data_IF_669038719051
#
_entry.id   IF_669038719051
#
_cell.length_a   1.000
_cell.length_b   1.000
_cell.length_c   1.000
_cell.angle_alpha   90.00
_cell.angle_beta   90.00
_cell.angle_gamma   90.00
#
_symmetry.space_group_name_H-M   'P 1'
#
loop_
_entity.id
_entity.type
_entity.pdbx_description
1 polymer ?
#
# COMPACT_ATOMS: atom_id res chain seq x y z
N UNK A 1 35.98 -31.18 1.83
CA UNK A 1 34.91 -30.06 1.62
C UNK A 1 33.28 -30.79 1.90
N UNK A 2 32.94 -29.67 2.96
CA UNK A 2 31.35 -30.26 2.87
C UNK A 2 30.23 -30.02 1.92
N UNK A 3 29.28 -30.97 1.37
CA UNK A 3 28.48 -31.07 1.05
C UNK A 3 27.77 -29.65 0.63
N UNK A 4 27.41 -29.10 1.12
CA UNK A 4 27.07 -27.70 1.18
C UNK A 4 27.96 -26.68 -0.04
N UNK A 5 29.19 -27.02 0.77
CA UNK A 5 30.24 -25.88 -0.13
C UNK A 5 30.85 -26.13 -1.14
N UNK A 6 30.44 -27.46 -1.32
CA UNK A 6 30.72 -28.10 -2.96
C UNK A 6 29.01 -27.68 -3.98
N UNK A 7 27.68 -27.50 -3.62
CA UNK A 7 27.32 -26.58 -4.38
C UNK A 7 27.36 -25.66 -4.47
N UNK A 8 27.48 -24.79 -3.52
CA UNK A 8 27.83 -23.33 -3.35
C UNK A 8 29.21 -23.51 -4.12
N UNK A 9 30.16 -23.71 -4.23
CA UNK A 9 31.44 -23.31 -4.95
C UNK A 9 30.69 -23.34 -6.79
N UNK A 10 30.24 -24.83 -6.85
CA UNK A 10 29.14 -24.92 -8.24
C UNK A 10 28.63 -23.87 -8.56
N UNK A 11 27.61 -23.22 -7.71
CA UNK A 11 27.14 -22.39 -7.97
C UNK A 11 27.46 -21.44 -8.58
N UNK A 12 28.21 -20.76 -7.84
CA UNK A 12 29.20 -19.87 -7.89
C UNK A 12 29.93 -19.87 -9.01
N UNK A 13 30.34 -21.27 -9.63
CA UNK A 13 31.26 -21.15 -10.88
C UNK A 13 30.42 -21.05 -11.99
N UNK A 14 28.93 -21.36 -11.92
CA UNK A 14 28.09 -21.63 -12.80
C UNK A 14 27.57 -19.91 -13.16
N UNK A 15 27.69 -19.49 -12.56
CA UNK A 15 26.96 -17.59 -12.21
C UNK A 15 28.15 -17.15 -12.76
N UNK A 16 29.24 -17.46 -12.98
CA UNK A 16 30.89 -16.43 -13.37
C UNK A 16 30.76 -16.33 -14.62
N UNK A 17 29.65 -17.70 -15.54
CA UNK A 17 30.66 -18.21 -16.43
C UNK A 17 29.28 -17.97 -17.86
N UNK A 18 28.44 -17.59 -17.41
CA UNK A 18 27.56 -17.55 -17.91
C UNK A 18 26.06 -15.75 -17.58
N UNK A 19 25.69 -16.05 -18.50
CA UNK A 19 24.48 -14.83 -17.86
C UNK A 19 23.40 -15.08 -17.53
N UNK A 20 22.94 -14.60 -16.93
CA UNK A 20 22.21 -14.86 -15.49
C UNK A 20 21.35 -15.61 -15.86
N UNK A 21 20.54 -15.39 -16.87
CA UNK A 21 19.33 -16.76 -17.32
C UNK A 21 19.61 -18.18 -17.46
N UNK A 22 20.87 -17.94 -18.23
CA UNK A 22 21.68 -19.42 -19.02
C UNK A 22 22.48 -19.90 -17.32
N UNK A 23 23.05 -19.19 -16.48
CA UNK A 23 23.49 -19.09 -15.36
C UNK A 23 22.14 -19.97 -14.32
N UNK A 24 21.10 -19.39 -14.30
CA UNK A 24 20.25 -20.02 -13.02
C UNK A 24 19.67 -21.37 -14.01
N UNK A 25 19.33 -21.19 -15.32
CA UNK A 25 19.05 -22.40 -15.91
C UNK A 25 20.17 -23.74 -15.74
N UNK A 26 21.42 -23.46 -15.87
CA UNK A 26 22.45 -24.50 -15.71
C UNK A 26 22.47 -24.58 -14.28
N UNK A 27 22.20 -23.62 -13.25
CA UNK A 27 21.80 -24.04 -11.81
C UNK A 27 20.79 -25.18 -11.20
N UNK A 28 19.65 -25.12 -12.35
CA UNK A 28 18.79 -26.17 -12.10
C UNK A 28 19.11 -27.60 -12.73
N UNK A 29 19.60 -27.48 -13.78
CA UNK A 29 19.97 -28.30 -14.50
C UNK A 29 20.87 -28.98 -13.71
N UNK A 30 21.93 -28.41 -13.04
CA UNK A 30 22.75 -29.21 -11.40
C UNK A 30 22.50 -29.99 -10.48
N UNK A 31 21.07 -28.78 -9.74
CA UNK A 31 20.61 -29.44 -8.94
C UNK A 31 19.29 -30.52 -8.87
N UNK A 32 18.94 -30.34 -10.58
CA UNK A 32 18.06 -31.89 -10.86
C UNK A 32 18.92 -32.80 -10.97
N UNK A 33 20.35 -33.02 -11.27
CA UNK A 33 21.36 -33.92 -11.61
C UNK A 33 21.83 -34.12 -9.94
N UNK A 34 21.87 -33.42 -9.03
CA UNK A 34 22.48 -33.62 -7.74
C UNK A 34 21.82 -34.92 -7.03
N UNK A 35 22.69 -36.04 -6.98
CA UNK A 35 22.62 -37.02 -6.02
C UNK A 35 23.47 -37.75 -5.48
N UNK A 36 23.22 -36.78 -3.52
CA UNK A 36 23.85 -36.89 -2.77
C UNK A 36 23.32 -37.90 -1.71
N UNK A 37 23.91 -38.75 -1.09
CA UNK A 37 23.77 -39.48 0.09
C UNK A 37 23.99 -38.63 1.03
N UNK A 38 23.92 -37.77 1.76
CA UNK A 38 24.32 -37.27 2.88
C UNK A 38 24.65 -37.93 4.61
N UNK A 39 25.98 -38.71 4.08
CA UNK A 39 26.47 -39.74 5.19
C UNK A 39 26.43 -38.91 6.23
N UNK A 40 26.28 -39.38 7.75
CA UNK A 40 25.45 -38.55 8.60
C UNK A 40 26.63 -37.75 9.49
N UNK A 41 28.19 -38.15 9.03
CA UNK A 41 29.01 -38.07 10.11
C UNK A 41 30.05 -37.03 9.72
N UNK A 42 29.52 -35.58 10.62
CA UNK A 42 29.84 -34.25 11.02
C UNK A 42 29.78 -33.51 9.91
N UNK A 43 28.43 -33.04 10.01
CA UNK A 43 28.24 -31.64 9.16
C UNK A 43 28.54 -30.38 9.99
N UNK A 44 29.72 -29.35 9.80
CA UNK A 44 29.22 -28.29 11.07
C UNK A 44 28.14 -27.46 10.40
N UNK A 45 27.96 -26.75 11.02
CA UNK A 45 26.29 -26.27 11.81
C UNK A 45 25.98 -24.96 11.04
N UNK A 46 26.59 -24.29 9.87
CA UNK A 46 26.91 -23.08 9.80
C UNK A 46 26.56 -22.99 8.20
N UNK A 47 25.21 -22.74 8.40
CA UNK A 47 24.42 -22.95 6.76
C UNK A 47 23.87 -20.95 6.56
N UNK A 48 25.16 -20.17 6.76
CA UNK A 48 24.58 -18.96 6.17
C UNK A 48 25.47 -18.96 4.85
N UNK A 49 26.25 -19.65 4.75
CA UNK A 49 26.73 -19.44 2.76
C UNK A 49 25.20 -20.09 1.63
N UNK A 50 24.47 -20.83 2.38
CA UNK A 50 22.82 -20.72 1.29
C UNK A 50 22.35 -20.10 1.14
N UNK A 51 22.97 -18.20 1.84
CA UNK A 51 21.51 -17.16 1.96
C UNK A 51 21.71 -16.34 0.08
N UNK A 52 22.99 -16.59 -0.37
CA UNK A 52 22.97 -15.56 -1.66
C UNK A 52 21.73 -16.39 -2.68
N UNK A 53 21.55 -17.72 -2.39
CA UNK A 53 21.02 -18.55 -3.58
C UNK A 53 19.41 -18.51 -3.15
N UNK A 54 19.08 -18.18 -1.93
CA UNK A 54 17.70 -18.32 -1.01
C UNK A 54 17.02 -17.59 -1.28
N UNK A 55 18.07 -16.41 -0.67
CA UNK A 55 17.12 -14.90 -0.78
C UNK A 55 17.16 -14.47 -2.56
N UNK A 56 16.23 -13.74 -3.18
CA UNK A 56 16.06 -12.64 -4.21
C UNK A 56 17.42 -11.81 -4.22
N UNK A 57 18.23 -11.57 -5.56
CA UNK A 57 18.63 -10.49 -5.48
C UNK A 57 18.25 -9.57 -6.37
N UNK A 58 18.49 -8.09 -6.39
CA UNK A 58 18.34 -7.06 -6.68
C UNK A 58 17.46 -6.71 -8.11
N UNK A 59 17.68 -7.79 -9.20
CA UNK A 59 17.61 -7.56 -10.25
C UNK A 59 15.97 -9.04 -10.26
N UNK A 60 15.17 -9.25 -9.18
CA UNK A 60 14.11 -10.17 -9.22
C UNK A 60 13.03 -9.38 -9.26
N UNK A 61 13.28 -7.80 -8.74
CA UNK A 61 11.94 -7.24 -8.59
C UNK A 61 12.06 -6.01 -9.52
N UNK A 62 11.44 -5.66 -10.83
CA UNK A 62 11.56 -4.58 -11.69
C UNK A 62 10.61 -3.65 -11.02
N UNK A 63 11.04 -2.23 -9.84
CA UNK A 63 10.22 -1.54 -9.32
C UNK A 63 9.31 -0.44 -10.31
N UNK A 64 9.78 -0.34 -11.22
CA UNK A 64 9.11 0.63 -12.26
C UNK A 64 7.88 -0.21 -13.02
N UNK A 65 7.87 -1.55 -13.62
CA UNK A 65 6.95 -2.27 -14.17
C UNK A 65 6.32 -2.78 -13.42
N UNK A 66 6.07 -2.77 -12.15
CA UNK A 66 5.21 -4.06 -11.16
C UNK A 66 5.39 -4.95 -11.30
N UNK A 67 6.28 -5.69 -12.18
CA UNK A 67 5.93 -7.02 -12.00
C UNK A 67 7.67 -7.47 -12.32
N UNK A 68 8.28 -8.49 -11.50
CA UNK A 68 9.09 -9.17 -11.43
C UNK A 68 9.53 -9.90 -12.78
N UNK A 69 10.58 -9.26 -13.14
CA UNK A 69 11.15 -10.14 -14.54
C UNK A 69 10.09 -11.54 -14.68
N UNK A 70 9.25 -11.95 -15.34
CA UNK A 70 8.30 -12.93 -14.76
C UNK A 70 9.03 -14.07 -15.66
N UNK A 71 10.29 -14.14 -16.05
CA UNK A 71 11.11 -15.27 -16.73
C UNK A 71 11.90 -15.56 -15.57
N UNK A 72 12.43 -14.79 -15.37
CA UNK A 72 13.67 -14.94 -13.95
C UNK A 72 12.95 -15.33 -12.80
N UNK A 73 11.79 -14.78 -12.25
CA UNK A 73 11.03 -14.98 -11.22
C UNK A 73 11.28 -16.58 -10.86
N UNK A 74 10.06 -17.02 -11.58
CA UNK A 74 10.16 -18.72 -11.56
C UNK A 74 11.30 -19.73 -11.75
N UNK A 75 12.15 -19.53 -12.17
CA UNK A 75 13.18 -20.54 -11.98
C UNK A 75 13.70 -20.29 -11.10
N UNK A 76 14.22 -18.86 -10.42
CA UNK A 76 14.97 -18.51 -9.12
C UNK A 76 14.04 -19.23 -7.81
N UNK A 77 12.96 -18.90 -7.76
CA UNK A 77 12.38 -19.51 -6.67
C UNK A 77 11.98 -21.08 -6.98
N UNK A 78 12.59 -21.86 -7.95
CA UNK A 78 12.40 -22.89 -8.22
C UNK A 78 13.95 -23.35 -7.93
N UNK A 79 15.09 -22.64 -7.97
CA UNK A 79 16.56 -22.71 -7.32
C UNK A 79 16.38 -22.90 -5.69
N UNK A 80 15.90 -21.90 -5.28
CA UNK A 80 15.46 -21.92 -4.04
C UNK A 80 14.52 -23.14 -3.22
N UNK A 81 13.44 -23.62 -3.86
CA UNK A 81 12.96 -24.86 -3.49
C UNK A 81 13.96 -25.96 -3.95
N UNK A 82 14.18 -26.25 -4.95
CA UNK A 82 15.33 -27.37 -4.70
C UNK A 82 16.52 -27.38 -3.62
N UNK A 83 17.06 -25.87 -2.86
CA UNK A 83 18.23 -26.11 -2.23
C UNK A 83 17.86 -26.56 -1.05
N UNK A 84 16.61 -25.96 -0.72
CA UNK A 84 15.68 -26.35 0.37
C UNK A 84 15.74 -27.49 0.56
N UNK A 85 15.28 -28.06 -0.54
CA UNK A 85 14.79 -29.35 -0.26
C UNK A 85 15.97 -30.62 -0.59
N UNK A 86 17.13 -30.41 -1.35
CA UNK A 86 18.48 -30.41 -0.59
C UNK A 86 18.71 -30.64 0.85
N UNK A 87 18.75 -29.86 1.41
CA UNK A 87 19.29 -29.81 2.48
C UNK A 87 18.43 -29.75 4.05
N UNK A 88 17.01 -30.23 3.13
CA UNK A 88 15.65 -30.19 4.07
C UNK A 88 15.78 -30.57 5.67
N UNK A 89 16.57 -31.95 6.05
CA UNK A 89 16.95 -32.33 6.97
C UNK A 89 18.59 -31.66 7.86
N UNK A 90 19.01 -31.36 7.11
CA UNK A 90 20.05 -30.05 8.22
C UNK A 90 19.80 -28.95 8.23
N UNK A 91 19.10 -28.32 7.08
CA UNK A 91 18.05 -27.02 7.91
C UNK A 91 17.08 -27.13 9.27
N UNK A 92 16.17 -28.42 9.10
CA UNK A 92 14.99 -28.88 10.46
C UNK A 92 16.62 -28.66 11.48
N UNK A 93 17.78 -29.41 11.57
CA UNK A 93 18.11 -29.56 12.47
C UNK A 93 19.10 -28.61 12.80
N UNK A 94 19.64 -27.73 11.77
CA UNK A 94 20.68 -26.88 12.69
C UNK A 94 20.37 -24.94 12.99
N UNK A 95 18.75 -24.85 12.13
CA UNK A 95 18.29 -23.56 11.46
C UNK A 95 18.14 -22.78 13.44
N UNK A 96 18.02 -23.96 14.47
CA UNK A 96 17.74 -23.79 15.52
C UNK A 96 19.20 -22.69 16.21
N UNK A 97 19.96 -22.95 15.73
CA UNK A 97 21.32 -22.90 16.14
C UNK A 97 21.38 -20.97 15.86
N UNK A 98 22.24 -20.61 16.79
CA UNK A 98 22.20 -18.96 16.80
C UNK A 98 22.88 -18.26 15.67
N UNK A 99 24.32 -19.23 14.92
CA UNK A 99 25.25 -19.19 14.01
C UNK A 99 24.53 -19.05 12.45
N UNK A 100 23.06 -19.59 12.31
CA UNK A 100 22.07 -19.83 11.32
C UNK A 100 20.81 -18.86 11.67
N UNK A 101 20.35 -18.51 12.71
CA UNK A 101 19.46 -16.88 12.81
C UNK A 101 18.95 -16.05 11.24
N UNK A 102 20.32 -15.61 10.72
CA UNK A 102 20.07 -15.41 9.35
C UNK A 102 19.18 -16.07 8.14
N UNK A 103 20.11 -17.21 8.69
CA UNK A 103 19.02 -18.04 7.52
C UNK A 103 17.17 -18.03 7.71
N UNK A 104 17.43 -18.22 9.70
CA UNK A 104 15.86 -18.41 9.63
C UNK A 104 14.62 -16.99 9.41
N UNK A 105 15.45 -16.01 9.73
CA UNK A 105 15.44 -14.58 8.92
C UNK A 105 14.74 -14.44 7.17
N UNK A 106 15.62 -15.04 6.84
CA UNK A 106 15.45 -15.45 5.55
C UNK A 106 14.76 -16.43 4.84
N UNK A 107 14.20 -17.17 5.93
CA UNK A 107 12.91 -18.12 5.67
C UNK A 107 11.56 -17.40 5.88
N UNK A 108 12.03 -16.97 7.11
CA UNK A 108 10.40 -15.88 7.46
C UNK A 108 10.39 -14.88 6.44
N UNK A 109 11.14 -14.13 5.71
CA UNK A 109 10.61 -13.42 4.92
C UNK A 109 10.02 -14.08 3.07
N UNK A 110 10.16 -15.85 3.24
CA UNK A 110 10.14 -16.26 2.13
C UNK A 110 8.67 -16.66 2.51
N UNK A 111 7.97 -17.21 3.36
CA UNK A 111 6.89 -17.61 3.61
C UNK A 111 5.66 -16.54 2.97
N UNK A 112 5.48 -15.91 2.34
CA UNK A 112 4.58 -15.16 1.86
C UNK A 112 4.50 -14.58 0.62
N UNK A 113 5.85 -15.25 0.24
CA UNK A 113 6.30 -15.46 -1.40
C UNK A 113 4.91 -15.66 -2.23
N UNK A 114 4.63 -15.54 -3.47
CA UNK A 114 3.59 -16.20 -4.29
C UNK A 114 3.77 -17.27 -4.99
N UNK A 115 5.35 -18.01 -4.84
CA UNK A 115 5.41 -19.23 -5.17
C UNK A 115 5.37 -20.13 -3.49
N UNK A 116 3.96 -20.90 -4.14
CA UNK A 116 3.57 -21.81 -3.51
C UNK A 116 4.74 -22.38 -2.60
N UNK A 117 5.47 -23.55 -3.35
CA UNK A 117 6.32 -24.65 -3.16
C UNK A 117 7.77 -23.98 -1.80
N UNK A 118 8.28 -22.60 -2.32
CA UNK A 118 8.90 -22.28 -0.78
C UNK A 118 8.40 -21.64 0.06
N UNK A 119 6.76 -21.04 -0.54
CA UNK A 119 6.55 -20.63 0.67
C UNK A 119 5.69 -21.53 1.99
N UNK A 120 5.25 -22.75 1.62
CA UNK A 120 5.22 -23.64 2.29
C UNK A 120 6.03 -24.16 2.55
N UNK A 121 7.11 -24.39 2.17
CA UNK A 121 8.41 -25.26 2.49
C UNK A 121 8.97 -24.26 4.38
N UNK A 122 8.53 -22.58 3.67
CA UNK A 122 9.67 -21.80 4.53
C UNK A 122 8.37 -21.91 6.01
N UNK A 123 7.30 -21.66 5.59
CA UNK A 123 6.43 -21.46 7.08
C UNK A 123 6.42 -22.92 8.08
N UNK A 124 6.21 -24.43 7.27
CA UNK A 124 6.51 -25.06 7.75
C UNK A 124 7.99 -25.46 8.26
N UNK A 125 9.19 -25.03 7.94
CA UNK A 125 10.72 -24.74 8.51
C UNK A 125 10.01 -24.11 10.37
N UNK A 126 9.81 -22.80 9.77
CA UNK A 126 9.77 -21.53 10.81
C UNK A 126 8.74 -21.84 11.90
N UNK A 127 7.77 -22.90 11.95
CA UNK A 127 6.27 -22.78 12.61
C UNK A 127 7.24 -23.69 13.12
N UNK A 128 7.49 -25.19 12.59
CA UNK A 128 8.06 -25.93 13.57
C UNK A 128 9.81 -26.02 14.44
N UNK A 129 10.09 -24.80 13.85
CA UNK A 129 11.94 -24.64 14.40
C UNK A 129 11.03 -23.59 15.95
N UNK A 130 10.38 -22.36 15.56
CA UNK A 130 9.90 -21.87 16.24
C UNK A 130 8.72 -22.53 17.56
N UNK A 131 8.46 -23.48 17.24
CA UNK A 131 7.49 -24.50 18.39
C UNK A 131 8.31 -25.03 19.24
N UNK A 132 9.34 -25.10 18.74
CA UNK A 132 10.64 -26.02 19.55
C UNK A 132 11.40 -25.20 20.36
N UNK A 133 11.48 -23.61 19.83
CA UNK A 133 12.26 -23.04 21.12
C UNK A 133 11.93 -22.42 21.92
N UNK A 134 12.37 -22.76 23.40
CA UNK A 134 12.11 -22.26 24.72
C UNK A 134 11.93 -21.13 24.81
N UNK A 135 11.27 -20.28 25.33
CA UNK A 135 10.84 -18.89 25.73
C UNK A 135 11.76 -18.07 25.61
N UNK A 136 12.82 -18.46 26.29
CA UNK A 136 14.22 -17.51 26.08
C UNK A 136 14.90 -17.24 24.84
N UNK A 137 15.25 -18.71 24.46
CA UNK A 137 15.14 -18.60 22.89
C UNK A 137 15.05 -17.94 21.89
N UNK A 138 13.40 -17.85 22.18
CA UNK A 138 12.27 -16.94 21.40
C UNK A 138 12.98 -15.70 21.49
N UNK A 139 12.82 -15.36 22.86
CA UNK A 139 12.92 -13.69 23.08
C UNK A 139 14.37 -13.48 22.61
N UNK A 140 15.66 -14.32 22.59
CA UNK A 140 17.09 -13.80 21.86
C UNK A 140 16.97 -13.95 20.33
N UNK A 141 15.95 -14.84 19.85
CA UNK A 141 15.76 -14.82 18.31
C UNK A 141 14.95 -13.31 18.29
N UNK A 142 13.97 -12.86 18.36
CA UNK A 142 13.61 -11.84 18.63
C UNK A 142 14.29 -10.60 18.61
N UNK A 143 14.86 -10.33 19.71
CA UNK A 143 16.17 -9.33 19.95
C UNK A 143 17.09 -9.21 18.07
N UNK A 144 17.44 -10.67 18.27
CA UNK A 144 18.60 -10.65 17.18
C UNK A 144 17.98 -9.95 15.59
N UNK A 145 16.35 -10.65 15.38
CA UNK A 145 16.23 -10.01 14.19
C UNK A 145 15.53 -8.60 14.35
N UNK A 146 15.63 -7.76 15.36
CA UNK A 146 15.59 -6.22 15.98
C UNK A 146 16.82 -5.73 15.78
N UNK A 147 17.98 -6.39 16.16
CA UNK A 147 19.26 -5.90 15.94
C UNK A 147 19.67 -5.92 14.35
N UNK A 148 19.24 -7.08 13.58
CA UNK A 148 19.67 -7.23 12.15
C UNK A 148 18.77 -6.06 11.87
N UNK A 149 17.82 -5.96 11.80
CA UNK A 149 16.64 -4.99 10.94
C UNK A 149 17.36 -3.49 11.51
N UNK A 150 17.74 -3.61 12.45
CA UNK A 150 18.38 -1.92 12.91
C UNK A 150 19.74 -1.81 12.25
N UNK A 151 20.46 -2.47 12.11
CA UNK A 151 21.42 -2.86 11.14
C UNK A 151 21.90 -2.35 9.62
N UNK A 152 20.87 -2.70 9.17
CA UNK A 152 20.06 -2.40 8.19
C UNK A 152 19.81 -1.08 7.53
N UNK A 153 19.01 -0.26 8.71
CA UNK A 153 18.92 0.88 8.32
C UNK A 153 19.99 1.84 9.40
N UNK A 154 20.92 1.08 9.92
CA UNK A 154 21.72 2.25 10.31
C UNK A 154 23.02 3.10 10.19
N UNK A 155 22.91 3.20 8.73
CA UNK A 155 23.60 4.27 8.22
C UNK A 155 22.64 4.97 6.65
N UNK A 156 22.18 6.03 7.07
CA UNK A 156 21.60 7.01 5.34
C UNK A 156 21.56 8.14 6.17
N UNK A 157 22.34 9.46 6.07
CA UNK A 157 22.59 10.76 6.18
C UNK A 157 20.96 11.58 6.16
N UNK A 158 19.55 11.23 6.09
CA UNK A 158 18.61 12.01 5.60
C UNK A 158 17.45 11.74 7.00
N UNK A 159 17.98 11.33 7.90
CA UNK A 159 17.26 11.04 9.35
C UNK A 159 17.74 11.39 10.34
N UNK A 160 17.27 12.56 11.19
CA UNK A 160 17.91 12.56 12.91
C UNK A 160 17.76 11.37 13.73
N UNK A 161 18.39 11.21 14.64
CA UNK A 161 18.82 10.32 15.11
C UNK A 161 17.43 9.91 15.92
N UNK A 162 16.22 10.47 15.70
CA UNK A 162 14.82 10.34 16.17
C UNK A 162 14.08 10.21 14.91
N UNK A 163 14.42 9.56 13.90
CA UNK A 163 14.02 9.15 12.14
C UNK A 163 12.73 10.40 11.69
N UNK A 164 13.19 11.56 11.87
CA UNK A 164 12.83 12.94 11.16
C UNK A 164 13.75 13.08 9.99
N UNK A 165 12.96 13.41 9.32
CA UNK A 165 13.17 14.15 7.40
C UNK A 165 14.12 15.50 8.35
N UNK A 166 14.59 16.13 7.55
CA UNK A 166 14.97 17.54 7.47
C UNK A 166 13.65 17.90 6.61
N UNK A 167 13.38 18.93 7.41
CA UNK A 167 11.99 19.86 6.81
C UNK A 167 12.54 20.31 5.66
N UNK A 168 11.59 20.46 4.48
CA UNK A 168 12.03 21.43 3.25
C UNK A 168 13.08 22.32 3.12
N UNK A 169 13.82 22.54 3.42
CA UNK A 169 15.06 23.49 2.93
C UNK A 169 15.96 22.73 2.13
N UNK A 170 16.32 23.28 0.65
CA UNK A 170 17.62 22.53 -0.38
C UNK A 170 18.27 22.01 0.55
N UNK A 171 19.05 20.99 0.01
CA UNK A 171 20.12 20.24 0.80
C UNK A 171 21.05 21.17 1.27
N UNK A 172 22.29 21.10 2.15
CA UNK A 172 22.78 21.78 1.88
C UNK A 172 23.85 21.15 0.56
N UNK A 173 24.72 22.38 0.28
CA UNK A 173 25.49 22.12 -0.74
C UNK A 173 26.04 20.57 -1.05
N UNK A 174 26.21 19.93 0.39
CA UNK A 174 26.47 18.50 -0.10
C UNK A 174 26.03 17.59 -0.34
N UNK A 175 24.23 17.80 -0.34
CA UNK A 175 23.50 16.52 -1.25
C UNK A 175 22.93 17.07 -2.84
N UNK A 176 23.91 18.36 -2.78
CA UNK A 176 24.05 18.03 -4.74
C UNK A 176 25.02 17.51 -5.16
N UNK A 177 25.90 17.10 -4.57
CA UNK A 177 26.89 16.50 -5.50
C UNK A 177 26.72 14.69 -4.81
N UNK A 178 25.83 14.82 -3.94
CA UNK A 178 25.48 13.00 -3.62
C UNK A 178 23.82 13.10 -3.72
N UNK A 179 23.86 12.89 -4.61
CA UNK A 179 22.65 11.89 -5.55
C UNK A 179 23.27 11.14 -6.06
N UNK A 180 24.20 9.98 -5.34
CA UNK A 180 24.69 9.16 -5.45
C UNK A 180 23.57 7.78 -5.36
N UNK A 181 23.98 6.57 -6.07
CA UNK A 181 23.50 5.60 -6.18
C UNK A 181 22.64 4.85 -4.77
N UNK A 182 23.03 5.54 -3.60
CA UNK A 182 22.97 4.78 -2.56
C UNK A 182 21.20 5.49 -2.48
N UNK A 183 21.43 6.67 -2.76
CA UNK A 183 19.86 7.36 -2.17
C UNK A 183 18.92 7.01 -3.03
N UNK A 184 19.40 6.51 -4.35
CA UNK A 184 17.70 6.23 -5.00
C UNK A 184 17.40 4.37 -4.57
N UNK A 185 18.63 3.51 -3.80
CA UNK A 185 18.90 2.20 -3.95
C UNK A 185 19.02 2.40 -2.42
N UNK A 186 18.74 2.12 -1.96
CA UNK A 186 19.69 2.28 0.07
C UNK A 186 19.90 0.78 0.53
N UNK A 187 20.93 0.40 1.17
CA UNK A 187 21.83 -0.55 1.58
C UNK A 187 20.47 -1.68 1.88
N UNK A 188 19.39 -1.56 2.57
CA UNK A 188 18.67 -2.62 3.05
C UNK A 188 18.16 -3.42 1.78
N UNK A 189 17.12 -2.49 0.70
CA UNK A 189 17.10 -2.93 -0.55
C UNK A 189 17.68 -3.99 -1.19
N UNK A 190 19.52 -4.16 -1.24
CA UNK A 190 20.52 -5.24 -1.44
C UNK A 190 20.55 -6.15 -0.29
N UNK A 191 20.23 -5.88 0.31
CA UNK A 191 20.44 -7.19 1.77
C UNK A 191 19.56 -8.11 1.78
N UNK A 192 18.78 -7.36 1.91
CA UNK A 192 17.37 -8.42 2.22
C UNK A 192 15.70 -7.28 1.74
N UNK A 193 15.55 -7.90 0.72
CA UNK A 193 14.39 -7.07 -0.52
C UNK A 193 13.12 -7.57 0.23
N UNK A 194 13.13 -8.42 1.26
CA UNK A 194 11.92 -8.82 2.01
C UNK A 194 11.95 -8.60 3.97
N UNK A 195 12.74 -7.55 3.87
CA UNK A 195 12.67 -7.28 5.25
C UNK A 195 11.26 -6.28 5.66
N UNK A 196 10.15 -5.42 5.04
CA UNK A 196 9.49 -5.15 5.52
C UNK A 196 8.60 -6.83 5.94
N UNK A 197 8.41 -7.74 5.19
CA UNK A 197 8.22 -9.07 5.50
C UNK A 197 8.24 -9.81 6.75
N UNK A 198 9.76 -9.87 7.11
CA UNK A 198 10.16 -9.47 8.12
C UNK A 198 9.92 -8.74 9.89
N UNK A 199 9.61 -7.49 9.04
CA UNK A 199 9.33 -6.64 10.08
C UNK A 199 7.64 -6.71 10.45
N UNK A 200 6.81 -6.89 9.48
CA UNK A 200 5.37 -7.03 10.05
C UNK A 200 5.18 -8.51 10.88
N UNK A 201 6.38 -9.41 10.48
CA UNK A 201 6.25 -10.94 11.41
C UNK A 201 6.79 -10.66 12.71
N UNK A 202 7.58 -9.77 13.07
CA UNK A 202 8.18 -9.48 14.51
C UNK A 202 6.99 -8.83 15.04
N UNK A 203 5.75 -8.00 14.66
CA UNK A 203 5.10 -7.01 14.84
C UNK A 203 3.62 -7.71 14.73
N UNK A 204 3.13 -8.81 14.07
CA UNK A 204 2.33 -9.68 13.93
C UNK A 204 2.62 -10.82 15.69
N UNK A 205 3.22 -11.09 15.62
CA UNK A 205 3.61 -12.45 16.67
C UNK A 205 4.01 -11.52 18.06
N UNK A 206 4.00 -10.45 18.53
CA UNK A 206 4.12 -9.34 19.47
C UNK A 206 3.20 -9.22 20.20
N UNK A 207 3.07 -9.30 21.54
CA UNK A 207 2.40 -8.41 22.67
C UNK A 207 2.47 -6.82 22.70
N UNK A 208 1.04 -6.76 22.44
CA UNK A 208 1.19 -4.92 23.06
C UNK A 208 2.46 -4.49 23.78
N UNK A 209 2.35 -4.69 25.24
CA UNK A 209 3.24 -4.61 25.99
C UNK A 209 4.57 -4.32 25.33
N UNK A 210 5.61 -5.52 24.37
CA UNK A 210 6.75 -6.18 24.02
C UNK A 210 6.60 -4.84 22.75
N UNK A 211 6.29 -4.52 22.06
CA UNK A 211 5.91 -3.32 20.97
C UNK A 211 6.34 -2.19 21.78
N UNK A 212 5.51 -1.96 22.92
CA UNK A 212 5.55 -0.81 23.72
C UNK A 212 7.01 -0.44 24.20
N UNK A 213 7.40 -1.11 24.62
CA UNK A 213 8.78 -1.34 25.02
C UNK A 213 9.82 -1.59 24.14
N UNK A 214 9.76 -2.36 22.89
CA UNK A 214 10.70 -2.16 21.99
C UNK A 214 10.68 -1.39 20.49
N UNK A 215 9.42 -0.70 20.66
CA UNK A 215 9.49 0.24 19.17
C UNK A 215 10.49 1.32 18.96
N UNK A 216 11.52 2.04 20.12
CA UNK A 216 12.20 2.74 19.47
C UNK A 216 13.36 2.29 18.24
N UNK A 217 13.74 0.52 18.07
CA UNK A 217 14.02 0.05 17.31
C UNK A 217 13.31 -0.27 15.96
N UNK A 218 11.74 -0.46 16.33
CA UNK A 218 11.06 -0.80 14.71
C UNK A 218 10.34 0.10 14.26
N UNK A 219 9.92 1.82 14.67
CA UNK A 219 9.63 2.58 14.42
C UNK A 219 10.58 3.12 13.17
N UNK A 220 11.88 3.74 13.57
CA UNK A 220 12.66 3.91 12.74
C UNK A 220 12.38 3.62 11.30
N UNK A 221 12.68 2.13 11.26
CA UNK A 221 12.89 0.78 10.40
C UNK A 221 11.44 0.94 9.40
N UNK A 222 10.21 1.49 10.08
CA UNK A 222 8.73 1.25 9.56
C UNK A 222 8.37 2.72 8.62
N UNK A 223 9.21 4.01 9.54
CA UNK A 223 8.93 5.04 9.23
C UNK A 223 9.98 5.19 7.73
N UNK A 224 10.92 4.40 7.52
CA UNK A 224 11.68 4.46 6.45
C UNK A 224 11.09 3.75 5.19
N UNK A 225 10.53 2.81 5.35
CA UNK A 225 9.70 1.45 4.91
C UNK A 225 8.98 2.74 4.18
N UNK A 226 7.69 3.12 4.77
CA UNK A 226 6.41 4.01 4.62
C UNK A 226 6.83 5.03 3.73
N UNK A 227 8.30 6.04 4.03
CA UNK A 227 9.07 7.14 4.00
C UNK A 227 9.42 6.67 2.29
N UNK A 228 9.15 5.41 1.58
CA UNK A 228 10.48 5.14 0.48
C UNK A 228 10.06 5.89 -1.18
N UNK A 229 10.68 5.77 -1.84
CA UNK A 229 10.27 6.50 -3.14
C UNK A 229 9.62 5.61 -4.34
N UNK A 230 9.61 4.81 -4.02
CA UNK A 230 8.70 3.56 -4.36
C UNK A 230 7.44 2.98 -3.72
N UNK A 231 6.25 3.70 -4.69
CA UNK A 231 4.78 3.19 -4.34
C UNK A 231 4.64 2.22 -3.70
N UNK A 232 5.08 1.20 -3.90
CA UNK A 232 5.15 -0.46 -3.80
C UNK A 232 5.76 -0.45 -2.35
N UNK A 233 6.76 -0.06 -2.07
CA UNK A 233 7.60 0.15 -0.66
C UNK A 233 6.78 0.65 0.13
N UNK A 234 6.15 1.58 -0.22
CA UNK A 234 5.03 2.59 0.65
C UNK A 234 4.13 1.66 1.25
N UNK A 235 3.69 1.46 0.28
CA UNK A 235 2.38 0.37 0.65
C UNK A 235 2.59 -0.84 1.79
N UNK A 236 3.76 -1.09 1.53
CA UNK A 236 4.06 -2.34 2.92
C UNK A 236 4.57 -1.32 3.92
N UNK A 237 4.80 -0.18 4.66
CA UNK A 237 5.13 0.56 5.13
C UNK A 237 3.61 1.06 5.64
N UNK A 238 2.72 1.39 4.63
CA UNK A 238 1.09 1.55 5.47
C UNK A 238 1.04 -0.05 6.02
N UNK A 239 0.92 -0.92 5.74
CA UNK A 239 0.95 -2.20 6.28
C UNK A 239 1.38 -2.64 7.62
N UNK A 240 2.68 -2.06 7.73
CA UNK A 240 3.34 -2.51 8.86
C UNK A 240 2.79 -0.98 10.10
N UNK A 241 2.59 -0.09 9.79
CA UNK A 241 1.69 0.86 11.07
C UNK A 241 0.32 0.11 11.12
N UNK A 242 -0.31 -0.01 10.32
CA UNK A 242 -1.48 -0.52 10.47
C UNK A 242 -1.12 -1.74 11.48
N UNK A 243 -0.26 -2.53 11.66
CA UNK A 243 -0.33 -3.31 11.98
C UNK A 243 0.21 -2.82 13.13
N UNK A 244 1.48 -2.06 13.56
CA UNK A 244 1.67 -1.39 14.48
C UNK A 244 0.51 -1.16 15.63
N UNK A 245 -0.64 -0.17 14.79
CA UNK A 245 -1.69 0.48 15.33
C UNK A 245 -2.49 -0.73 15.95
N UNK A 246 -3.19 -2.04 15.25
CA UNK A 246 -3.89 -2.81 15.69
C UNK A 246 -3.20 -3.31 17.25
N UNK A 247 -1.53 -3.79 17.28
CA UNK A 247 -1.12 -4.48 18.01
C UNK A 247 -1.16 -3.79 19.55
N UNK A 248 -0.50 -2.26 19.58
CA UNK A 248 0.14 -1.63 20.08
C UNK A 248 -1.68 -0.64 20.82
N UNK A 249 -2.36 -0.42 19.68
CA UNK A 249 -3.45 0.49 20.49
C UNK A 249 -3.46 1.75 20.28
N UNK A 250 -4.42 2.72 20.12
CA UNK A 250 -4.35 4.35 19.79
C UNK A 250 -3.76 5.11 21.09
N UNK A 251 -3.67 4.34 21.75
CA UNK A 251 -3.56 5.19 23.46
C UNK A 251 -1.71 5.06 23.24
N UNK A 252 -0.90 4.24 22.65
CA UNK A 252 0.46 4.19 22.65
C UNK A 252 0.68 5.22 21.13
N UNK A 253 0.48 5.33 20.41
CA UNK A 253 0.73 6.44 19.52
C UNK A 253 0.41 7.93 19.58
N UNK A 254 -0.51 7.61 20.53
CA UNK A 254 -0.60 9.47 20.97
C UNK A 254 0.67 9.38 22.35
N UNK A 255 0.77 8.60 23.32
CA UNK A 255 1.49 8.54 24.58
C UNK A 255 3.62 8.83 23.67
N UNK A 256 3.66 8.19 22.99
CA UNK A 256 4.92 8.34 22.09
C UNK A 256 4.89 9.76 21.09
N UNK A 257 3.88 10.32 21.11
CA UNK A 257 3.51 11.56 20.19
C UNK A 257 3.93 11.39 18.75
N UNK A 258 4.20 9.90 18.26
CA UNK A 258 3.80 9.36 17.45
C UNK A 258 2.32 9.17 15.77
N UNK A 259 1.91 10.05 16.53
CA UNK A 259 0.60 10.34 16.46
C UNK A 259 0.09 11.19 15.32
N UNK A 260 1.23 12.61 15.84
CA UNK A 260 1.27 13.32 14.70
C UNK A 260 2.45 13.63 13.58
N UNK A 261 3.69 12.77 13.81
CA UNK A 261 4.56 12.22 12.87
C UNK A 261 4.08 11.16 11.88
N UNK A 262 3.01 10.34 12.13
CA UNK A 262 2.03 9.56 11.59
C UNK A 262 1.13 10.57 10.33
N UNK A 263 0.51 11.76 11.03
CA UNK A 263 -0.43 11.97 10.87
C UNK A 263 0.18 12.67 9.28
N UNK A 264 1.10 13.71 9.63
CA UNK A 264 2.52 14.02 8.09
C UNK A 264 2.63 12.80 7.40
N UNK A 265 2.74 12.24 7.66
CA UNK A 265 3.50 11.14 6.73
C UNK A 265 2.02 10.85 5.46
N UNK A 266 1.33 10.47 6.54
CA UNK A 266 0.37 9.66 6.15
C UNK A 266 -0.43 10.79 4.96
N UNK A 267 -0.44 11.64 5.17
CA UNK A 267 -1.33 13.18 4.83
C UNK A 267 -0.20 13.09 3.19
N UNK A 268 1.23 13.15 3.53
CA UNK A 268 1.52 13.14 1.73
C UNK A 268 1.15 11.87 0.78
N UNK A 269 0.40 10.92 1.22
CA UNK A 269 -0.18 10.08 0.03
C UNK A 269 -0.93 10.69 -0.67
N UNK A 270 -1.85 11.90 -0.11
CA UNK A 270 -2.56 12.57 -1.14
C UNK A 270 -2.11 13.82 -1.99
N UNK A 271 -0.86 13.79 -2.43
CA UNK A 271 -0.12 14.00 -3.70
C UNK A 271 0.42 12.98 -4.29
N UNK A 272 -0.10 12.03 -4.34
CA UNK A 272 0.35 10.63 -5.52
C UNK A 272 -0.55 10.81 -6.13
N UNK A 273 -0.58 11.25 -7.32
CA UNK A 273 -1.92 11.41 -8.20
C UNK A 273 -1.32 11.09 -9.61
N UNK A 274 -2.23 10.51 -9.79
CA UNK A 274 -2.01 10.89 -11.82
C UNK A 274 -1.51 12.29 -12.67
N UNK A 275 -1.26 12.22 -13.44
CA UNK A 275 -0.46 11.15 -14.34
C UNK A 275 0.81 10.48 -13.80
N UNK A 276 1.29 11.16 -13.27
CA UNK A 276 2.59 10.63 -12.26
C UNK A 276 2.65 9.23 -11.88
N UNK A 277 2.07 8.84 -11.31
CA UNK A 277 1.63 7.53 -11.18
C UNK A 277 0.05 6.70 -11.90
N UNK A 278 0.27 5.28 -11.67
CA UNK A 278 -1.06 4.62 -11.86
C UNK A 278 -1.91 4.84 -11.26
N UNK A 279 -3.32 5.24 -12.05
CA UNK A 279 -4.63 5.39 -11.39
C UNK A 279 -4.81 4.84 -9.93
N UNK A 280 -4.79 3.02 -10.05
CA UNK A 280 -5.30 2.22 -9.26
C UNK A 280 -4.05 1.98 -8.12
N UNK A 281 -2.84 2.54 -7.75
CA UNK A 281 -1.92 2.82 -7.50
C UNK A 281 -1.96 4.05 -6.42
N UNK A 282 -2.49 4.97 -6.85
CA UNK A 282 -2.71 6.31 -5.89
C UNK A 282 -4.01 5.82 -5.32
N UNK A 283 -5.10 5.44 -5.62
CA UNK A 283 -6.39 5.37 -5.41
C UNK A 283 -6.24 3.85 -3.85
N UNK A 284 -5.30 2.73 -4.21
CA UNK A 284 -4.93 2.04 -2.85
C UNK A 284 -4.27 2.78 -2.03
N UNK A 285 -3.45 3.42 -1.79
CA UNK A 285 -1.95 3.96 -1.35
C UNK A 285 -2.79 5.22 -0.17
N UNK A 286 -3.74 6.33 -1.43
CA UNK A 286 -4.68 7.52 -0.49
C UNK A 286 -6.02 6.49 0.27
N UNK A 287 -7.08 5.71 0.29
CA UNK A 287 -7.38 4.49 0.48
C UNK A 287 -7.08 4.11 2.25
N UNK A 288 -5.76 3.10 1.70
CA UNK A 288 -4.71 2.69 3.21
C UNK A 288 -5.07 3.61 3.91
N UNK A 289 -4.00 5.02 3.78
CA UNK A 289 -3.95 6.00 4.24
C UNK A 289 -4.89 7.18 4.82
N UNK A 290 -6.29 6.87 4.30
CA UNK A 290 -7.20 7.71 4.71
C UNK A 290 -7.66 6.79 5.90
N UNK A 291 -7.31 5.56 5.80
CA UNK A 291 -8.13 4.59 6.55
C UNK A 291 -7.44 4.43 7.98
N UNK A 292 -6.22 4.95 7.98
CA UNK A 292 -5.57 5.16 8.99
C UNK A 292 -5.44 6.06 9.88
N UNK A 293 -5.88 7.33 8.97
CA UNK A 293 -5.65 8.86 9.73
C UNK A 293 -7.18 8.99 10.55
N UNK A 294 -7.98 8.10 9.34
CA UNK A 294 -9.13 7.86 9.88
C UNK A 294 -9.38 7.35 11.63
N UNK A 295 -8.57 5.85 11.89
CA UNK A 295 -8.12 5.50 13.04
C UNK A 295 -7.96 6.55 14.28
N UNK A 296 -6.73 7.23 13.89
CA UNK A 296 -5.94 8.10 14.95
C UNK A 296 -6.94 9.55 14.97
N UNK A 297 -8.17 9.63 14.24
CA UNK A 297 -8.49 10.82 14.46
C UNK A 297 -9.19 11.36 15.77
N UNK A 298 -9.53 10.85 16.41
CA UNK A 298 -9.67 11.19 17.93
C UNK A 298 -9.23 11.56 18.66
N UNK A 299 -7.47 11.26 18.73
CA UNK A 299 -6.47 11.59 18.97
C UNK A 299 -5.73 12.95 18.48
N UNK A 300 -5.85 13.42 17.63
CA UNK A 300 -6.05 14.89 16.87
C UNK A 300 -6.70 15.74 16.63
N UNK A 301 -6.43 16.70 16.96
CA UNK A 301 -7.75 17.78 17.09
C UNK A 301 -8.22 18.80 15.55
N UNK A 302 -8.73 18.81 15.12
CA UNK A 302 -8.89 19.01 13.79
C UNK A 302 -8.43 18.64 12.21
N UNK A 303 -7.99 16.91 12.85
CA UNK A 303 -7.90 16.31 11.67
C UNK A 303 -8.45 15.76 10.28
N UNK A 304 -9.72 15.98 10.92
CA UNK A 304 -11.04 15.76 9.76
C UNK A 304 -10.82 16.35 8.83
N UNK A 305 -10.92 18.30 9.33
CA UNK A 305 -11.01 18.86 8.82
C UNK A 305 -10.32 19.06 8.05
N UNK A 306 -8.82 18.99 8.03
CA UNK A 306 -7.12 18.81 7.98
C UNK A 306 -7.56 18.20 6.35
N UNK A 307 -7.65 17.07 6.42
CA UNK A 307 -7.98 15.77 5.88
C UNK A 307 -9.44 15.99 4.72
N UNK A 308 -9.84 16.88 4.89
CA UNK A 308 -11.40 17.39 3.96
C UNK A 308 -10.23 18.39 3.02
N UNK A 309 -9.61 19.49 3.66
CA UNK A 309 -9.34 20.43 2.81
C UNK A 309 -8.19 19.95 2.22
N UNK A 310 -7.06 19.75 2.89
CA UNK A 310 -5.50 19.59 2.13
C UNK A 310 -5.38 17.72 1.47
N UNK A 311 -6.19 16.67 2.02
CA UNK A 311 -6.52 15.82 1.33
C UNK A 311 -7.40 15.81 0.41
N UNK A 312 -8.95 14.93 0.88
CA UNK A 312 -9.67 14.81 -0.16
C UNK A 312 -10.01 16.27 -1.91
N UNK A 313 -10.11 17.60 -1.03
CA UNK A 313 -10.49 18.34 -2.17
C UNK A 313 -8.81 18.29 -3.05
N UNK A 314 -7.97 18.49 -2.43
CA UNK A 314 -6.45 18.24 -3.24
C UNK A 314 -6.47 17.65 -4.75
N UNK A 315 -7.53 16.50 -4.04
CA UNK A 315 -7.78 15.27 -5.10
C UNK A 315 -8.77 15.89 -6.04
N UNK A 316 -9.36 16.44 -6.19
CA UNK A 316 -10.35 17.18 -6.85
C UNK A 316 -9.64 18.22 -7.91
N UNK A 317 -8.70 19.07 -6.60
CA UNK A 317 -8.11 19.93 -7.58
C UNK A 317 -7.16 19.09 -8.66
N UNK A 318 -6.55 17.81 -8.87
CA UNK A 318 -4.80 17.99 -9.13
C UNK A 318 -5.29 16.95 -9.78
N UNK A 319 -5.96 15.53 -9.66
CA UNK A 319 -6.33 14.18 -10.01
C UNK A 319 -6.46 14.09 -11.61
N UNK A 320 -6.41 14.93 -12.07
CA UNK A 320 -6.85 15.35 -14.18
C UNK A 320 -7.96 14.12 -13.92
N UNK A 321 -8.95 14.40 -13.64
CA UNK A 321 -10.85 13.27 -14.15
C UNK A 321 -10.33 11.77 -14.17
N UNK A 322 -8.81 11.55 -13.45
CA UNK A 322 -9.21 9.84 -13.07
C UNK A 322 -10.20 9.28 -12.38
N UNK A 323 -11.03 8.40 -13.05
CA UNK A 323 -12.04 8.02 -12.50
C UNK A 323 -11.95 7.25 -11.13
N UNK A 324 -10.81 6.33 -11.40
CA UNK A 324 -10.33 5.76 -9.69
C UNK A 324 -10.65 6.48 -8.29
N UNK A 325 -9.60 7.56 -9.13
CA UNK A 325 -8.69 8.42 -7.66
C UNK A 325 -10.01 9.36 -7.07
N UNK A 326 -11.25 9.60 -7.88
CA UNK A 326 -12.26 10.63 -8.09
C UNK A 326 -13.35 9.77 -7.58
N UNK A 327 -13.90 9.02 -7.62
CA UNK A 327 -14.42 7.54 -6.91
C UNK A 327 -14.37 7.77 -5.95
N UNK A 328 -12.64 7.56 -5.41
CA UNK A 328 -12.41 7.36 -3.88
C UNK A 328 -12.52 8.91 -2.94
N UNK A 329 -12.49 9.63 -3.90
CA UNK A 329 -12.39 11.17 -2.65
C UNK A 329 -13.94 11.16 -2.83
N UNK A 330 -15.05 10.87 -3.10
CA UNK A 330 -16.26 10.56 -3.25
C UNK A 330 -16.53 9.95 -2.21
N UNK A 331 -15.73 8.64 -2.08
CA UNK A 331 -16.39 7.86 -0.73
C UNK A 331 -15.80 8.38 0.38
N UNK A 332 -15.14 8.95 0.39
CA UNK A 332 -13.55 9.37 1.51
C UNK A 332 -14.63 10.77 1.83
N UNK A 333 -15.24 11.59 0.82
CA UNK A 333 -15.84 12.38 1.32
C UNK A 333 -17.30 11.96 2.20
N UNK A 334 -18.09 11.07 1.75
CA UNK A 334 -18.79 10.58 2.40
C UNK A 334 -19.05 10.08 3.96
N UNK A 335 -17.65 9.90 4.09
CA UNK A 335 -17.17 9.39 5.21
C UNK A 335 -16.79 10.35 6.08
N UNK A 336 -16.15 11.08 5.91
CA UNK A 336 -15.98 12.75 6.82
C UNK A 336 -17.47 13.40 6.53
N UNK A 337 -18.32 13.48 5.77
CA UNK A 337 -19.78 13.86 6.22
C UNK A 337 -20.68 13.38 7.08
N UNK A 338 -20.52 11.79 7.46
CA UNK A 338 -21.18 11.36 8.65
C UNK A 338 -20.32 11.33 9.98
N UNK A 339 -18.71 11.32 9.42
CA UNK A 339 -18.27 11.66 11.08
C UNK A 339 -17.81 13.54 11.54
N UNK A 340 -18.35 14.41 10.64
CA UNK A 340 -18.38 15.92 10.77
C UNK A 340 -19.58 16.42 11.13
N UNK A 341 -20.27 15.47 10.58
CA UNK A 341 -21.96 15.98 10.86
C UNK A 341 -22.16 17.30 10.49
N UNK A 342 -22.96 18.45 11.35
CA UNK A 342 -23.01 19.73 11.23
C UNK A 342 -21.94 20.81 11.11
N UNK A 343 -20.63 20.17 11.23
CA UNK A 343 -19.30 20.95 10.52
C UNK A 343 -19.35 20.51 9.53
N UNK A 344 -19.48 19.83 8.59
CA UNK A 344 -19.65 19.48 7.29
C UNK A 344 -20.47 20.63 6.58
N UNK A 345 -21.22 21.10 6.78
CA UNK A 345 -22.18 22.35 6.38
C UNK A 345 -20.98 23.44 5.88
N UNK A 346 -19.75 23.88 6.17
CA UNK A 346 -18.78 24.52 5.74
C UNK A 346 -18.51 24.30 4.76
N UNK A 347 -18.28 22.49 4.24
CA UNK A 347 -17.73 22.42 2.59
C UNK A 347 -19.06 22.12 2.29
N UNK A 348 -20.22 21.78 2.85
CA UNK A 348 -20.90 21.37 1.58
C UNK A 348 -21.20 21.78 0.10
N UNK A 349 -21.17 23.35 -0.17
CA UNK A 349 -21.69 24.29 -1.36
C UNK A 349 -20.16 23.36 -2.08
N UNK A 350 -19.06 23.81 -1.72
CA UNK A 350 -17.93 23.40 -2.20
C UNK A 350 -17.71 21.96 -2.94
N UNK A 351 -18.13 20.83 -2.02
CA UNK A 351 -18.62 19.44 -2.32
C UNK A 351 -19.52 19.40 -3.40
N UNK A 352 -20.45 19.88 -3.04
CA UNK A 352 -21.94 19.89 -4.25
C UNK A 352 -21.22 20.37 -5.38
N UNK A 353 -20.62 21.51 -5.63
CA UNK A 353 -19.88 22.45 -6.99
C UNK A 353 -18.73 21.24 -7.77
N UNK A 354 -17.85 20.37 -7.09
CA UNK A 354 -17.03 19.41 -7.40
C UNK A 354 -18.12 18.51 -8.19
N UNK A 355 -19.02 18.00 -7.32
CA UNK A 355 -20.06 16.64 -7.83
C UNK A 355 -20.57 17.24 -9.17
N UNK A 356 -21.79 17.87 -8.74
CA UNK A 356 -22.28 18.96 -9.91
C UNK A 356 -21.59 19.05 -11.27
N UNK A 357 -20.45 19.41 -10.92
CA UNK A 357 -19.12 19.79 -11.96
C UNK A 357 -19.02 18.56 -12.85
N UNK A 358 -18.54 17.18 -11.97
CA UNK A 358 -18.73 15.96 -12.49
C UNK A 358 -19.75 15.72 -13.54
N UNK A 359 -21.24 15.34 -12.98
CA UNK A 359 -21.85 14.78 -13.48
C UNK A 359 -22.47 15.47 -14.52
N UNK A 360 -22.41 16.74 -14.57
CA UNK A 360 -22.10 17.25 -15.98
C UNK A 360 -21.21 16.85 -17.20
N UNK A 361 -20.13 16.31 -16.82
CA UNK A 361 -19.08 16.20 -17.87
C UNK A 361 -19.79 15.33 -19.18
N UNK A 362 -19.81 15.22 -20.09
CA UNK A 362 -20.33 14.45 -21.58
C UNK A 362 -19.96 13.24 -21.31
N UNK A 363 -18.27 13.16 -21.02
CA UNK A 363 -17.57 12.23 -21.42
C UNK A 363 -17.89 10.58 -20.46
N UNK A 364 -18.53 11.05 -19.39
CA UNK A 364 -18.82 10.22 -18.11
C UNK A 364 -19.87 9.34 -18.95
N UNK A 365 -20.40 9.72 -20.27
CA UNK A 365 -21.57 8.47 -20.44
C UNK A 365 -20.84 7.45 -21.35
N UNK A 366 -19.59 7.58 -21.58
CA UNK A 366 -18.59 5.77 -21.48
C UNK A 366 -18.40 5.34 -20.41
N UNK A 367 -18.99 5.63 -19.02
CA UNK A 367 -18.10 5.25 -18.29
C UNK A 367 -19.63 5.21 -17.26
N UNK A 368 -20.93 4.41 -17.60
CA UNK A 368 -22.20 4.14 -16.79
C UNK A 368 -21.75 4.15 -15.16
N UNK A 369 -21.35 3.02 -15.02
CA UNK A 369 -21.25 2.54 -13.70
C UNK A 369 -20.86 4.09 -12.92
N UNK A 370 -19.90 4.94 -13.12
CA UNK A 370 -19.15 5.85 -12.47
C UNK A 370 -20.13 6.83 -12.29
N UNK A 371 -20.98 6.94 -13.26
CA UNK A 371 -22.51 8.26 -13.24
C UNK A 371 -23.18 7.83 -12.61
N UNK A 372 -23.58 6.80 -12.53
CA UNK A 372 -24.25 6.07 -11.59
C UNK A 372 -24.03 6.27 -10.06
N UNK A 373 -22.91 6.16 -9.63
CA UNK A 373 -22.03 6.25 -8.69
C UNK A 373 -22.32 7.68 -8.02
N UNK A 374 -21.81 8.71 -9.14
CA UNK A 374 -22.16 9.85 -8.72
C UNK A 374 -23.32 10.56 -8.06
N UNK A 375 -24.31 10.11 -9.33
CA UNK A 375 -26.41 10.18 -8.95
C UNK A 375 -25.92 9.86 -7.41
N UNK A 376 -25.73 8.65 -7.01
CA UNK A 376 -26.20 7.91 -5.93
C UNK A 376 -25.66 8.35 -4.50
N UNK A 377 -24.05 8.90 -5.03
CA UNK A 377 -23.63 10.46 -3.80
C UNK A 377 -24.77 11.53 -3.76
N UNK A 378 -24.61 12.20 -5.17
CA UNK A 378 -25.78 13.19 -5.00
C UNK A 378 -26.68 13.30 -4.31
N UNK A 379 -27.78 11.94 -4.21
CA UNK A 379 -28.87 11.48 -3.67
C UNK A 379 -28.81 11.77 -2.04
N UNK A 380 -27.48 11.12 -1.73
CA UNK A 380 -27.20 11.03 -0.25
C UNK A 380 -26.93 11.90 0.17
N UNK A 381 -25.78 13.05 -0.19
CA UNK A 381 -25.68 13.99 0.20
C UNK A 381 -27.35 14.87 0.22
N UNK A 382 -27.89 14.91 -0.81
CA UNK A 382 -29.18 15.56 -0.47
C UNK A 382 -30.21 15.08 0.25
N UNK A 383 -30.22 13.83 0.78
CA UNK A 383 -31.00 13.24 1.58
C UNK A 383 -30.66 13.39 3.03
N UNK A 384 -29.63 13.36 3.58
CA UNK A 384 -28.78 14.58 4.67
C UNK A 384 -29.03 15.54 4.78
N UNK A 385 -29.11 16.76 3.63
CA UNK A 385 -29.18 18.46 3.53
C UNK A 385 -30.36 18.73 2.86
N UNK A 386 -31.08 18.19 2.85
CA UNK A 386 -32.92 18.44 2.18
C UNK A 386 -32.89 19.66 2.46
N UNK A 387 -32.55 20.49 3.28
CA UNK A 387 -33.11 22.15 3.87
C UNK A 387 -32.28 22.73 3.15
N UNK A 388 -31.16 22.31 2.43
CA UNK A 388 -30.41 22.96 1.28
C UNK A 388 -30.85 23.05 0.40
N UNK A 389 -31.81 22.46 -0.33
CA UNK A 389 -31.90 22.18 -1.88
C UNK A 389 -32.55 23.61 -2.11
N UNK A 390 -33.16 24.15 -1.62
CA UNK A 390 -33.46 25.15 -1.75
C UNK A 390 -32.70 26.39 -1.88
N UNK A 391 -31.04 26.50 -1.40
CA UNK A 391 -30.55 27.33 -2.03
C UNK A 391 -29.30 27.19 -2.81
N UNK A 392 -29.58 25.91 -3.37
CA UNK A 392 -28.77 25.30 -4.44
C UNK A 392 -29.47 24.75 -5.35
N UNK A 393 -30.89 25.20 -5.92
CA UNK A 393 -31.51 24.33 -6.85
C UNK A 393 -31.51 24.24 -8.04
N UNK A 394 -30.90 25.88 -8.45
CA UNK A 394 -30.59 26.24 -10.29
C UNK A 394 -29.41 25.45 -10.59
N UNK A 395 -28.31 25.24 -9.78
CA UNK A 395 -27.51 24.00 -9.98
C UNK A 395 -27.89 22.92 -10.17
N UNK A 396 -28.88 21.97 -9.10
CA UNK A 396 -29.50 20.96 -9.50
C UNK A 396 -29.85 20.62 -10.76
N UNK A 397 -30.83 21.50 -10.89
CA UNK A 397 -31.80 21.59 -12.00
C UNK A 397 -31.16 21.17 -13.24
N UNK A 398 -29.97 22.37 -13.33
CA UNK A 398 -29.13 22.19 -15.08
C UNK A 398 -28.07 21.11 -14.62
N UNK A 399 -27.69 20.88 -13.55
CA UNK A 399 -26.74 19.51 -13.58
C UNK A 399 -27.30 18.15 -14.05
N UNK A 400 -28.64 18.15 -13.72
CA UNK A 400 -29.65 17.04 -13.46
C UNK A 400 -30.00 16.51 -15.27
N UNK A 401 -30.35 17.81 -15.49
CA UNK A 401 -31.15 17.75 -17.36
C UNK A 401 -29.73 18.36 -18.04
N UNK A 402 -28.51 18.66 -18.01
CA UNK A 402 -27.65 18.24 -18.74
C UNK A 402 -27.09 17.17 -18.68
N UNK A 403 -27.03 16.26 -17.43
CA UNK A 403 -26.74 14.80 -17.65
C UNK A 403 -27.58 13.88 -18.44
N UNK A 404 -29.02 14.29 -18.23
CA UNK A 404 -29.83 13.35 -19.10
C UNK A 404 -30.03 14.14 -20.29
N UNK A 405 -29.53 14.98 -21.04
CA UNK A 405 -29.37 15.75 -22.01
C UNK A 405 -28.23 14.42 -22.74
N UNK A 406 -27.24 14.28 -21.89
CA UNK A 406 -26.11 13.55 -22.28
C UNK A 406 -26.09 12.16 -22.67
N UNK A 407 -27.14 11.72 -21.40
CA UNK A 407 -27.20 10.15 -21.58
C UNK A 407 -28.45 9.78 -23.04
N UNK A 408 -29.14 11.02 -22.83
CA UNK A 408 -30.00 10.94 -24.15
C UNK A 408 -28.68 10.91 -25.55
N UNK A 409 -28.03 11.91 -26.13
CA UNK A 409 -27.12 11.95 -26.79
C UNK A 409 -26.04 10.89 -26.91
N UNK A 410 -26.01 10.10 -26.51
CA UNK A 410 -24.90 8.84 -26.35
C UNK A 410 -26.14 7.58 -26.78
N UNK A 411 -27.20 7.67 -26.79
CA UNK A 411 -27.72 6.43 -27.04
C UNK A 411 -27.54 4.69 -26.66
N UNK A 412 -26.75 4.71 -25.22
CA UNK A 412 -26.62 3.83 -24.90
C UNK A 412 -27.43 3.06 -23.79
N UNK A 413 -27.94 1.36 -23.97
CA UNK A 413 -28.92 1.17 -23.54
C UNK A 413 -28.18 1.04 -21.73
N UNK A 414 -26.81 1.09 -21.53
CA UNK A 414 -26.39 0.74 -20.52
C UNK A 414 -27.04 2.08 -19.53
N UNK A 415 -27.12 3.10 -19.92
CA UNK A 415 -27.28 4.57 -19.40
C UNK A 415 -28.69 4.75 -18.76
N UNK A 416 -29.51 3.44 -19.07
CA UNK A 416 -30.80 3.67 -18.37
C UNK A 416 -31.20 3.43 -17.07
N UNK A 417 -30.28 3.43 -16.07
CA UNK A 417 -30.48 3.02 -14.69
C UNK A 417 -30.00 4.53 -14.29
N UNK A 418 -29.07 5.33 -15.33
CA UNK A 418 -28.80 6.78 -14.83
C UNK A 418 -29.74 7.70 -14.79
N UNK A 419 -30.36 7.44 -16.50
CA UNK A 419 -31.68 7.69 -16.61
C UNK A 419 -32.98 8.07 -15.40
N UNK A 420 -32.78 6.89 -15.11
CA UNK A 420 -34.10 6.59 -13.97
C UNK A 420 -33.75 7.17 -12.41
N UNK A 421 -32.26 7.05 -12.24
CA UNK A 421 -31.94 7.58 -11.59
C UNK A 421 -32.14 9.71 -10.80
N UNK A 422 -31.71 9.94 -12.71
CA UNK A 422 -32.02 11.31 -12.79
C UNK A 422 -33.19 11.81 -12.17
N UNK A 423 -34.52 11.39 -12.88
CA UNK A 423 -35.72 11.48 -12.62
C UNK A 423 -36.28 11.41 -11.30
N UNK A 424 -35.71 10.04 -10.80
CA UNK A 424 -35.64 10.18 -9.10
C UNK A 424 -35.26 11.16 -8.91
N UNK A 425 -33.84 11.92 -8.74
CA UNK A 425 -33.51 12.97 -7.94
C UNK A 425 -34.00 14.01 -8.47
N UNK A 426 -34.82 14.25 -9.22
CA UNK A 426 -35.54 15.65 -9.77
C UNK A 426 -36.46 15.67 -9.53
N UNK A 427 -37.41 14.78 -9.63
CA UNK A 427 -38.69 14.30 -8.40
C UNK A 427 -38.10 14.88 -6.89
N UNK A 428 -37.34 14.36 -6.09
CA UNK A 428 -36.61 14.25 -4.88
C UNK A 428 -36.59 16.21 -4.70
N UNK A 429 -35.88 16.68 -5.40
CA UNK A 429 -35.29 18.60 -5.67
C UNK A 429 -36.96 18.93 -5.60
N UNK A 430 -38.09 18.61 -6.65
CA UNK A 430 -38.79 19.42 -6.93
C UNK A 430 -39.57 19.44 -5.45
N UNK A 431 -39.53 18.13 -5.12
CA UNK A 431 -40.78 18.15 -3.71
C UNK A 431 -39.86 19.57 -2.83
N UNK A 432 -38.84 19.15 -2.32
CA UNK A 432 -38.12 20.70 -1.60
C UNK A 432 -37.72 21.75 -2.43
N UNK A 433 -38.29 22.20 -3.24
CA UNK A 433 -38.36 23.23 -3.79
C UNK A 433 -39.72 24.23 -3.10
N UNK A 434 -39.69 25.70 -3.23
CA UNK A 434 -40.16 26.78 -2.70
C UNK A 434 -41.53 26.85 -3.89
N UNK A 435 -42.44 27.13 -3.67
CA UNK A 435 -43.44 27.56 -4.57
C UNK A 435 -42.81 28.58 -5.90
N UNK A 436 -42.63 29.38 -5.66
CA UNK A 436 -41.50 30.15 -6.60
C UNK A 436 -40.37 29.94 -7.55
N UNK A 437 -39.66 28.74 -6.82
CA UNK A 437 -38.90 28.07 -7.45
C UNK A 437 -39.25 26.61 -8.06
N UNK A 438 -40.12 26.18 -8.29
CA UNK A 438 -41.43 25.31 -8.83
C UNK A 438 -41.33 25.71 -10.50
N UNK A 439 -41.64 27.27 -10.38
CA UNK A 439 -41.63 27.56 -11.85
C UNK A 439 -40.17 26.94 -12.82
N UNK A 440 -38.98 27.51 -12.13
CA UNK A 440 -37.62 27.21 -12.93
C UNK A 440 -37.62 25.76 -12.98
N UNK A 441 -38.56 24.61 -11.99
CA UNK A 441 -38.45 22.96 -12.54
C UNK A 441 -39.15 23.15 -13.42
N UNK A 442 -40.49 23.80 -13.91
CA UNK A 442 -41.25 23.50 -14.59
C UNK A 442 -40.62 24.21 -15.80
N UNK A 443 -39.83 25.20 -15.79
CA UNK A 443 -39.00 25.83 -17.19
C UNK A 443 -38.14 25.07 -17.82
N UNK A 444 -36.91 24.25 -17.09
CA UNK A 444 -35.94 23.18 -17.15
C UNK A 444 -36.61 21.75 -17.88
N UNK A 445 -37.97 21.30 -17.61
CA UNK A 445 -38.48 20.53 -17.67
C UNK A 445 -38.35 20.34 -19.47
N UNK A 446 -38.78 20.14 -20.22
CA UNK A 446 -39.05 20.53 -21.41
C UNK A 446 -37.76 20.52 -21.77
N UNK A 447 -36.16 20.95 -21.77
CA UNK A 447 -34.99 20.93 -22.05
C UNK A 447 -34.25 19.13 -22.16
N UNK A 448 -35.27 18.50 -21.30
CA UNK A 448 -35.11 16.98 -21.16
C UNK A 448 -35.53 16.42 -22.46
N UNK A 449 -36.55 16.75 -22.91
CA UNK A 449 -38.10 15.94 -24.08
C UNK A 449 -36.76 16.50 -25.38
N UNK A 450 -36.46 17.56 -25.63
CA UNK A 450 -36.07 18.16 -26.26
C UNK A 450 -34.61 17.83 -27.10
N UNK A 451 -34.42 16.35 -27.73
CA UNK A 451 -33.78 16.31 -28.73
C UNK A 451 -33.87 16.67 -30.13
N UNK A 452 -33.48 17.92 -29.70
CA UNK A 452 -32.55 18.91 -30.86
C UNK A 452 -32.38 18.06 -31.98
N UNK A 453 -32.85 18.22 -33.15
CA UNK A 453 -33.25 17.37 -34.87
C UNK A 453 -32.19 17.06 -35.07
#
# INVERSE_FOLDING_TARGET
MQPWEQVVEKLNALERDFSEQKALQKQLDFLDGFVFKIEEEQLPHNLTALLPYLSPKKNWINFESNELNFELRKPYCERAYRLLTIFQEEIKHFVKDKENWELLVTLVSLRDIQYKPVASFSANVVDNTLSSFSTATKEDFENYVLEFQSSLFSRDDRLTEQGRRYAYELPPDKFRQDQTTTLLEPSWKSKNLFIPDVIYWIISNQTSFTIRDRWHKLIPSVLRILNDLKPMVKQKGLLLVQSIVDVSGLEFLTYTGLAEILREDLMLFYTFLPPRYKAETCASLIDSSFRLLIQIEKKIPNLLDKLFLDGVMYIFQFASDSIPVIRLAFVQCMCLMNKLNERFLRYLSTTLDQLCLRIQNPLLCNAPEFLFFLLETLRSMLIVYFYRISSHHTQFLITLVSSYRNCNNANLKELSPCKQKITEILQFVKENLSESQKLDYQAVLPLMESTTA
#
